data_IF_198749022201
#
_entry.id   IF_198749022201
#
_cell.length_a   1.000
_cell.length_b   1.000
_cell.length_c   1.000
_cell.angle_alpha   90.00
_cell.angle_beta   90.00
_cell.angle_gamma   90.00
#
_symmetry.space_group_name_H-M   'P 1'
#
loop_
_entity.id
_entity.type
_entity.pdbx_description
1 polymer ?
#
# COMPACT_ATOMS: atom_id res chain seq x y z
N UNK A 1 -6.49 -18.21 -1.37
CA UNK A 1 -5.70 -16.82 -0.30
C UNK A 1 -4.66 -17.82 0.14
N UNK A 2 -3.63 -16.73 -0.02
CA UNK A 2 -2.13 -17.37 0.47
C UNK A 2 -2.04 -16.66 1.43
N UNK A 3 -0.77 -16.70 2.58
CA UNK A 3 -0.21 -16.11 3.84
C UNK A 3 1.14 -15.88 3.67
N UNK A 4 1.92 -15.23 4.15
CA UNK A 4 3.30 -14.25 3.66
C UNK A 4 3.53 -13.69 4.86
N UNK A 5 4.58 -13.66 5.62
CA UNK A 5 5.32 -13.04 6.61
C UNK A 5 5.86 -12.15 6.19
N UNK A 6 5.87 -10.52 6.44
CA UNK A 6 6.60 -9.80 6.27
C UNK A 6 7.35 -8.96 7.44
N UNK A 7 8.48 -7.89 7.17
CA UNK A 7 8.93 -6.79 8.15
C UNK A 7 8.56 -5.60 7.75
N UNK A 8 8.02 -5.00 9.25
CA UNK A 8 8.04 -3.74 8.75
C UNK A 8 9.02 -2.81 9.30
N UNK A 9 9.39 -1.99 7.63
CA UNK A 9 10.39 -1.14 7.38
C UNK A 9 10.40 0.43 7.37
N UNK A 10 10.83 1.40 7.45
CA UNK A 10 11.03 2.53 7.27
C UNK A 10 10.73 2.64 5.79
N UNK A 11 9.55 3.31 5.56
CA UNK A 11 9.84 4.44 4.17
C UNK A 11 10.15 5.61 4.60
N UNK A 12 9.59 6.11 3.00
CA UNK A 12 9.76 7.59 2.93
C UNK A 12 8.69 8.69 3.95
N UNK A 13 7.84 8.22 4.12
CA UNK A 13 6.73 8.96 4.94
C UNK A 13 6.26 9.93 4.41
N UNK A 14 6.21 10.10 3.13
CA UNK A 14 5.19 10.80 1.93
C UNK A 14 3.49 11.06 2.12
N UNK A 15 2.82 9.45 1.98
CA UNK A 15 1.93 8.98 2.12
C UNK A 15 0.82 9.60 3.35
N UNK A 16 1.77 9.55 4.74
CA UNK A 16 1.20 10.15 5.73
C UNK A 16 1.94 12.28 6.06
N UNK A 17 2.57 12.35 5.32
CA UNK A 17 2.84 14.13 5.50
C UNK A 17 3.65 13.98 6.77
N UNK A 18 4.20 13.11 7.26
CA UNK A 18 5.54 12.85 8.16
C UNK A 18 6.97 12.97 7.50
N UNK A 19 7.22 13.25 6.28
CA UNK A 19 8.18 12.99 5.54
C UNK A 19 8.49 14.58 5.54
N UNK A 20 9.90 14.61 4.40
CA UNK A 20 10.23 16.14 4.22
C UNK A 20 9.80 17.16 2.77
N UNK A 21 8.56 16.27 2.18
CA UNK A 21 8.22 16.47 0.83
C UNK A 21 7.11 17.66 1.28
N UNK A 22 7.95 19.11 0.82
CA UNK A 22 7.56 20.43 0.89
C UNK A 22 6.23 20.43 0.43
N UNK A 23 5.77 19.73 -0.60
CA UNK A 23 4.96 20.06 -1.41
C UNK A 23 3.28 19.07 -1.45
N UNK A 24 3.74 18.17 0.21
CA UNK A 24 2.61 17.50 0.37
C UNK A 24 2.46 16.96 1.96
N UNK A 25 2.41 18.67 2.70
CA UNK A 25 2.40 18.56 3.95
C UNK A 25 1.67 17.87 4.44
N UNK A 26 0.47 17.58 4.55
CA UNK A 26 -0.73 16.79 4.86
C UNK A 26 -0.63 15.57 4.15
N UNK A 27 0.35 15.28 3.92
CA UNK A 27 0.35 13.53 2.98
C UNK A 27 -0.55 13.50 1.63
N UNK A 28 -0.03 12.49 0.87
CA UNK A 28 -0.59 12.36 -0.47
C UNK A 28 -1.62 11.62 -0.10
N UNK A 29 -1.91 10.95 0.68
CA UNK A 29 -3.20 10.00 1.07
C UNK A 29 -5.10 10.56 1.19
N UNK A 30 -4.38 11.85 1.85
CA UNK A 30 -5.29 12.94 2.10
C UNK A 30 -5.85 13.53 0.67
N UNK A 31 -5.28 13.65 -0.22
CA UNK A 31 -5.09 14.39 -1.43
C UNK A 31 -5.69 13.41 -2.86
N UNK A 32 -5.26 12.25 -2.21
CA UNK A 32 -6.02 11.30 -3.08
C UNK A 32 -7.36 10.58 -2.71
N UNK A 33 -7.46 10.51 -1.62
CA UNK A 33 -9.18 10.14 -0.88
C UNK A 33 -10.17 10.40 -1.75
N UNK A 34 -10.37 12.22 -2.08
CA UNK A 34 -11.36 12.27 -2.58
C UNK A 34 -11.90 11.40 -3.75
N UNK A 35 -11.19 11.06 -4.57
CA UNK A 35 -11.24 11.03 -5.75
C UNK A 35 -11.24 9.09 -5.76
N UNK A 36 -10.76 8.75 -4.39
CA UNK A 36 -10.86 7.23 -4.58
C UNK A 36 -12.68 6.72 -4.00
N UNK A 37 -12.88 7.84 -3.50
CA UNK A 37 -14.15 8.02 -2.88
C UNK A 37 -15.17 8.02 -3.65
N UNK A 38 -15.39 8.99 -4.53
CA UNK A 38 -16.66 8.84 -6.35
C UNK A 38 -16.06 7.96 -6.89
N UNK A 39 -14.61 6.95 -7.21
CA UNK A 39 -14.62 5.78 -7.25
C UNK A 39 -15.53 4.38 -6.76
N UNK A 40 -16.17 4.76 -5.43
CA UNK A 40 -16.57 3.91 -4.57
C UNK A 40 -15.53 3.21 -3.58
N UNK A 41 -14.68 3.96 -3.69
CA UNK A 41 -13.60 3.17 -2.46
C UNK A 41 -13.43 4.49 -1.38
N UNK A 42 -13.99 4.20 0.15
CA UNK A 42 -13.54 4.86 1.17
C UNK A 42 -12.16 4.71 1.54
N UNK A 43 -11.38 5.38 1.49
CA UNK A 43 -10.04 4.65 2.33
C UNK A 43 -9.71 5.58 3.79
N UNK A 44 -10.14 6.72 3.96
CA UNK A 44 -10.79 7.57 5.37
C UNK A 44 -10.85 6.60 6.59
N UNK A 45 -11.30 5.43 6.09
CA UNK A 45 -11.57 4.62 7.24
C UNK A 45 -9.93 4.34 7.84
N UNK A 46 -9.44 3.99 7.19
CA UNK A 46 -7.60 3.59 7.78
C UNK A 46 -7.01 4.85 7.96
N UNK A 47 -5.76 4.38 8.75
CA UNK A 47 -5.22 5.30 9.13
C UNK A 47 -4.21 6.17 7.86
N UNK A 48 -4.29 7.58 8.31
CA UNK A 48 -3.90 8.28 7.22
C UNK A 48 -2.25 8.19 6.80
N UNK A 49 -1.69 6.79 6.35
CA UNK A 49 -0.35 7.00 6.33
C UNK A 49 -0.52 5.20 5.32
N UNK A 50 0.50 4.53 5.17
CA UNK A 50 0.95 3.08 4.31
C UNK A 50 1.95 2.77 6.03
N UNK A 51 1.44 1.85 5.67
CA UNK A 51 2.78 0.46 6.75
C UNK A 51 3.43 -0.47 5.50
N UNK A 52 4.96 0.08 5.24
CA UNK A 52 5.51 -0.72 3.99
C UNK A 52 5.91 -1.60 4.73
N UNK A 53 5.94 -2.34 4.18
CA UNK A 53 6.19 -4.16 4.73
C UNK A 53 6.89 -4.77 3.67
N UNK A 54 8.33 -5.24 4.17
CA UNK A 54 9.09 -5.85 3.00
C UNK A 54 8.70 -7.79 3.34
N UNK A 55 8.12 -8.39 1.98
CA UNK A 55 8.00 -9.57 2.28
C UNK A 55 8.75 -10.43 1.58
N UNK A 56 10.52 -9.76 1.50
CA UNK A 56 11.08 -10.84 1.49
C UNK A 56 11.30 -12.51 1.95
N UNK A 57 11.85 -13.24 1.26
CA UNK A 57 12.33 -13.86 -0.39
C UNK A 57 10.94 -13.82 -1.33
N UNK A 58 9.65 -13.10 -0.50
CA UNK A 58 8.74 -13.22 -1.40
C UNK A 58 8.88 -12.20 -2.68
N UNK A 59 8.36 -12.00 -3.64
CA UNK A 59 7.97 -11.08 -4.79
C UNK A 59 6.27 -11.83 -4.91
N UNK A 60 6.26 -10.74 -5.89
CA UNK A 60 4.42 -11.27 -6.37
C UNK A 60 4.11 -10.83 -7.88
N UNK A 61 2.85 -10.90 -8.25
CA UNK A 61 2.75 -11.00 -9.54
C UNK A 61 1.56 -10.36 -9.56
N UNK A 62 1.10 -9.04 -9.96
CA UNK A 62 -0.80 -8.89 -10.60
C UNK A 62 -1.20 -9.80 -10.81
N UNK A 63 -2.53 -9.95 -10.40
CA UNK A 63 -3.63 -10.54 -11.20
C UNK A 63 -5.07 -9.90 -11.67
N UNK A 64 -5.08 -9.91 -10.30
CA UNK A 64 -7.02 -8.85 -10.32
C UNK A 64 -6.99 -8.07 -9.17
N UNK A 65 -7.02 -6.55 -9.85
CA UNK A 65 -7.08 -5.68 -8.64
C UNK A 65 -8.53 -5.61 -8.26
N UNK A 66 -8.81 -5.51 -6.91
CA UNK A 66 -10.09 -5.31 -6.49
C UNK A 66 -10.44 -3.85 -7.00
N UNK A 67 -9.78 -2.79 -6.95
CA UNK A 67 -9.88 -1.41 -7.61
C UNK A 67 -8.48 -1.11 -8.16
N UNK A 68 -9.25 -0.69 -9.31
CA UNK A 68 -8.07 0.17 -10.49
C UNK A 68 -8.43 1.49 -11.06
N UNK A 69 -7.81 2.58 -10.33
CA UNK A 69 -8.46 4.10 -10.74
C UNK A 69 -7.07 4.01 -11.72
N UNK A 70 -7.48 4.90 -13.13
CA UNK A 70 -6.80 5.23 -13.92
C UNK A 70 -6.85 6.87 -14.28
N UNK A 71 -5.26 7.03 -14.07
CA UNK A 71 -5.52 8.24 -14.53
C UNK A 71 -5.90 9.46 -13.64
N UNK A 72 -5.62 9.02 -12.22
CA UNK A 72 -6.04 10.13 -11.47
C UNK A 72 -5.56 11.38 -11.67
N UNK A 73 -5.64 12.31 -11.85
CA UNK A 73 -5.16 13.79 -11.58
C UNK A 73 -4.75 14.39 -9.95
N UNK A 74 -4.38 13.33 -9.05
CA UNK A 74 -4.79 14.44 -7.48
C UNK A 74 -4.06 15.34 -7.32
N UNK A 75 -2.55 15.82 -8.21
CA UNK A 75 -1.75 16.67 -7.59
C UNK A 75 -1.16 17.56 -8.95
N UNK A 76 -1.25 18.52 -8.68
CA UNK A 76 -0.47 20.28 -9.95
C UNK A 76 0.73 19.59 -10.40
N UNK A 77 1.59 18.90 -9.09
CA UNK A 77 2.81 18.98 -9.44
C UNK A 77 3.70 17.42 -10.11
N UNK A 78 2.66 16.27 -10.37
CA UNK A 78 2.78 15.44 -11.30
C UNK A 78 1.87 14.92 -12.38
N UNK A 79 2.15 14.33 -13.27
CA UNK A 79 1.22 13.75 -13.92
C UNK A 79 0.16 12.71 -13.17
N UNK A 80 -0.95 12.77 -13.93
CA UNK A 80 -1.68 11.46 -13.33
C UNK A 80 -1.35 10.17 -12.87
N UNK A 81 -1.98 9.70 -12.26
CA UNK A 81 -0.90 7.87 -12.27
C UNK A 81 -2.14 7.16 -11.89
N UNK A 82 -2.02 6.09 -12.28
CA UNK A 82 -2.91 4.63 -11.71
C UNK A 82 -2.71 4.15 -10.51
N UNK A 83 -3.71 3.33 -10.20
CA UNK A 83 -3.68 3.03 -8.49
C UNK A 83 -4.49 1.83 -8.27
N UNK A 84 -3.75 0.78 -8.07
CA UNK A 84 -4.28 -0.87 -7.92
C UNK A 84 -4.33 -0.43 -6.49
N UNK A 85 -5.71 -1.33 -5.87
CA UNK A 85 -5.80 -2.15 -4.68
C UNK A 85 -6.22 -3.11 -4.81
N UNK A 86 -5.72 -4.01 -3.32
CA UNK A 86 -5.82 -5.57 -3.34
C UNK A 86 -6.58 -5.50 -1.74
N UNK A 87 -7.38 -6.93 -1.47
CA UNK A 87 -7.60 -7.20 -0.28
C UNK A 87 -6.83 -7.75 0.15
N UNK A 88 -6.59 -7.25 1.60
CA UNK A 88 -5.69 -8.00 2.70
C UNK A 88 -6.28 -8.12 3.95
N UNK A 89 -6.17 -8.97 4.67
CA UNK A 89 -6.09 -9.41 5.89
C UNK A 89 -4.80 -9.25 6.86
N UNK A 90 -4.47 -8.92 7.65
CA UNK A 90 -3.48 -8.58 8.87
C UNK A 90 -3.60 -9.25 9.92
N UNK A 91 -2.70 -9.74 10.50
CA UNK A 91 -2.27 -10.58 11.65
C UNK A 91 -0.91 -9.70 12.53
N UNK A 92 -1.28 -9.51 13.40
CA UNK A 92 -0.71 -8.49 14.26
C UNK A 92 -0.45 -8.83 15.86
N UNK A 93 -0.03 -9.73 16.38
CA UNK A 93 0.06 -9.92 17.81
C UNK A 93 -1.16 -10.90 18.20
N UNK A 94 -2.52 -10.82 18.22
CA UNK A 94 -3.80 -11.38 18.92
C UNK A 94 -4.25 -10.83 17.91
N UNK A 95 -4.61 -9.36 17.04
CA UNK A 95 -5.35 -9.21 16.46
C UNK A 95 -5.56 -8.97 15.22
N UNK A 96 -6.27 -8.89 14.60
CA UNK A 96 -6.93 -9.18 12.86
C UNK A 96 -7.49 -7.97 12.49
N UNK A 97 -7.46 -7.62 11.35
CA UNK A 97 -7.18 -6.37 10.59
C UNK A 97 -7.06 -6.85 9.17
N UNK A 98 -8.80 -5.87 8.64
CA UNK A 98 -8.90 -5.71 7.64
C UNK A 98 -8.18 -4.56 6.84
N UNK A 99 -8.17 -4.84 5.36
CA UNK A 99 -6.69 -3.61 4.77
C UNK A 99 -7.37 -3.85 3.52
N UNK A 100 -6.25 -3.05 2.82
CA UNK A 100 -5.62 -2.99 1.76
C UNK A 100 -4.32 -2.79 1.62
N UNK A 101 -3.61 -3.32 -0.17
CA UNK A 101 -2.51 -3.19 -0.17
C UNK A 101 -2.93 -1.95 -1.00
N UNK A 102 -2.59 -0.57 -1.28
CA UNK A 102 -2.61 0.35 -1.99
C UNK A 102 -1.03 0.56 -2.25
N UNK A 103 -0.81 0.47 -4.24
CA UNK A 103 0.20 0.23 -4.96
C UNK A 103 -0.26 1.68 -6.63
N UNK A 104 0.63 2.69 -6.36
CA UNK A 104 0.79 3.48 -6.92
C UNK A 104 1.16 2.40 -8.40
N UNK A 105 0.68 2.38 -9.88
CA UNK A 105 1.18 2.60 -10.48
C UNK A 105 2.41 2.37 -11.06
N UNK A 106 3.18 1.02 -11.07
CA UNK A 106 5.05 1.37 -10.83
C UNK A 106 5.46 1.41 -12.34
N UNK A 107 4.58 1.37 -13.85
CA UNK A 107 4.55 1.94 -14.83
C UNK A 107 5.08 3.40 -14.87
N UNK A 108 3.88 3.93 -14.52
CA UNK A 108 3.82 5.65 -14.51
C UNK A 108 4.98 6.09 -13.82
N UNK A 109 5.88 5.25 -13.02
CA UNK A 109 6.82 6.15 -11.88
C UNK A 109 8.11 6.26 -12.86
N UNK A 110 8.46 7.31 -13.14
CA UNK A 110 9.73 7.82 -13.81
C UNK A 110 11.06 6.98 -12.94
N UNK A 111 10.75 6.62 -11.61
CA UNK A 111 11.83 5.84 -11.36
C UNK A 111 11.95 4.38 -11.38
N UNK A 112 12.79 3.75 -12.08
CA UNK A 112 12.56 2.17 -12.69
C UNK A 112 12.66 1.21 -11.32
N UNK A 113 12.92 1.54 -10.47
CA UNK A 113 13.03 0.57 -9.54
C UNK A 113 11.81 -0.53 -8.71
N UNK A 114 11.57 -1.45 -9.93
CA UNK A 114 10.05 -1.30 -9.03
C UNK A 114 10.50 -2.57 -7.65
N UNK A 115 10.72 -2.39 -6.37
CA UNK A 115 10.50 -3.07 -5.43
C UNK A 115 9.66 -3.91 -5.79
N UNK A 116 9.54 -5.18 -6.14
CA UNK A 116 8.60 -6.29 -6.23
C UNK A 116 8.07 -6.92 -5.01
N UNK A 117 9.34 -6.64 -4.02
CA UNK A 117 9.15 -7.08 -2.32
C UNK A 117 8.65 -6.17 -1.28
N UNK A 118 8.16 -4.63 -1.91
CA UNK A 118 7.84 -3.93 -0.89
C UNK A 118 6.54 -4.15 -1.20
N UNK A 119 5.60 -3.71 -0.09
CA UNK A 119 4.32 -3.81 -0.08
C UNK A 119 3.88 -2.04 0.61
N UNK A 120 2.81 -1.99 0.27
CA UNK A 120 2.48 -0.51 1.07
C UNK A 120 0.48 -0.80 1.71
N UNK A 121 0.59 -1.10 2.72
CA UNK A 121 -0.44 -1.94 3.44
C UNK A 121 -1.28 0.02 4.15
N UNK A 122 -2.56 -0.18 3.84
CA UNK A 122 -3.48 0.54 4.31
C UNK A 122 -4.20 -0.32 5.68
N UNK A 123 -3.99 0.01 6.15
CA UNK A 123 -4.74 -0.55 7.54
C UNK A 123 -5.32 0.52 8.55
N UNK A 124 -6.18 -0.11 9.53
CA UNK A 124 -6.76 1.00 10.48
C UNK A 124 -5.20 0.68 11.47
N UNK A 125 -5.29 2.19 12.20
CA UNK A 125 -4.58 1.95 13.34
C UNK A 125 -3.81 1.17 14.57
N UNK A 126 -2.78 0.42 13.95
CA UNK A 126 -2.35 -0.54 14.58
C UNK A 126 -1.64 0.07 16.41
N UNK A 127 -2.04 -0.47 17.46
CA UNK A 127 -1.20 0.17 18.13
C UNK A 127 0.20 -0.56 18.80
N UNK A 128 1.23 0.35 18.80
CA UNK A 128 2.67 -0.38 19.32
C UNK A 128 3.20 -1.28 18.22
N UNK A 129 2.83 -0.64 16.71
CA UNK A 129 3.46 -1.14 15.45
C UNK A 129 5.02 -0.61 15.52
N UNK A 130 6.09 -1.52 15.33
CA UNK A 130 7.41 -0.47 15.50
C UNK A 130 7.71 -1.28 14.11
N UNK A 131 9.14 -0.33 13.43
CA UNK A 131 9.62 -0.54 12.81
C UNK A 131 10.69 -2.01 13.20
N UNK A 132 10.92 -3.21 11.86
CA UNK A 132 11.64 -4.54 12.57
C UNK A 132 10.56 -5.36 13.00
N UNK A 133 9.21 -4.82 13.06
CA UNK A 133 8.11 -5.79 13.72
C UNK A 133 7.57 -7.10 12.64
N UNK A 134 7.21 -8.37 12.95
CA UNK A 134 6.90 -8.82 11.75
C UNK A 134 5.00 -8.92 11.91
N UNK A 135 4.95 -8.41 10.51
CA UNK A 135 3.82 -8.81 10.01
C UNK A 135 3.18 -9.61 9.19
N UNK A 136 1.90 -10.82 9.77
CA UNK A 136 1.63 -11.96 8.85
C UNK A 136 0.70 -11.37 7.88
N UNK A 137 -0.19 -11.08 6.53
CA UNK A 137 -0.86 -10.76 5.52
C UNK A 137 -1.29 -11.98 5.20
N UNK A 138 -1.98 -12.05 4.65
CA UNK A 138 -3.18 -13.12 3.72
C UNK A 138 -3.61 -12.41 2.63
N UNK A 139 -3.45 -12.52 1.86
CA UNK A 139 -3.83 -11.78 0.50
C UNK A 139 -5.06 -12.68 -0.30
N UNK A 140 -5.82 -12.54 -0.94
CA UNK A 140 -6.50 -13.39 -2.83
C UNK A 140 -5.52 -14.15 -3.37
N UNK A 141 -5.25 -15.22 -3.96
CA UNK A 141 -4.36 -15.28 -5.07
C UNK A 141 -4.64 -15.12 -6.24
N UNK A 142 -5.89 -14.83 -6.50
CA UNK A 142 -6.70 -14.17 -7.83
C UNK A 142 -6.07 -12.93 -7.61
N UNK A 143 -5.66 -12.28 -6.90
CA UNK A 143 -5.44 -10.98 -6.85
C UNK A 143 -3.97 -10.27 -6.78
N UNK A 144 -3.46 -10.72 -5.80
CA UNK A 144 -1.95 -10.70 -6.32
C UNK A 144 -1.24 -12.44 -5.77
N UNK A 145 -0.18 -12.91 -6.98
CA UNK A 145 0.41 -14.44 -6.25
C UNK A 145 1.91 -13.96 -5.82
N UNK A 146 2.12 -14.36 -4.99
CA UNK A 146 2.89 -14.59 -4.05
C UNK A 146 4.16 -15.87 -4.61
N UNK A 147 5.55 -15.60 -5.02
CA UNK A 147 6.39 -16.55 -5.52
C UNK A 147 7.61 -16.43 -4.47
N UNK A 148 8.42 -17.19 -4.11
CA UNK A 148 10.18 -17.19 -4.16
C UNK A 148 10.82 -16.64 -4.71
N UNK A 149 11.36 -15.80 -5.24
CA UNK A 149 12.97 -15.47 -5.47
C UNK A 149 13.56 -16.82 -5.75
N UNK A 150 14.30 -17.20 -6.17
CA UNK A 150 15.22 -18.09 -6.39
C UNK A 150 16.50 -18.30 -5.90
#
# INVERSE_FOLDING_TARGET
MKMVNGLVIQGHAVASGKGKDARYPDGTLRLQAPFFLEGGLDINRFYTGTINLDVSPYTFEIRRPKYFFREIKWSPYIPPENFYFFDLIAYYQKEVYEGLIYMPDPETKTDHHQHTQLLELLLPELQNLNYGDNLKIRVPNDQLRFFKTV
#
